data_IF_963794504689
#
_entry.id   IF_963794504689
#
_cell.length_a   1.000
_cell.length_b   1.000
_cell.length_c   1.000
_cell.angle_alpha   90.00
_cell.angle_beta   90.00
_cell.angle_gamma   90.00
#
_symmetry.space_group_name_H-M   'P 1'
#
loop_
_entity.id
_entity.type
_entity.pdbx_description
1 polymer ?
#
# COMPACT_ATOMS: atom_id res chain seq x y z
N UNK A 1 5.03 -6.13 26.71
CA UNK A 1 4.47 -6.01 24.90
C UNK A 1 3.16 -6.80 25.20
N UNK A 2 1.64 -5.94 25.10
CA UNK A 2 0.81 -6.92 24.80
C UNK A 2 0.38 -7.83 23.71
N UNK A 3 0.21 -8.97 23.62
CA UNK A 3 0.42 -9.26 21.91
C UNK A 3 -0.42 -8.41 21.20
N UNK A 4 -0.31 -8.40 19.92
CA UNK A 4 -0.47 -7.50 18.52
C UNK A 4 -1.99 -8.17 18.42
N UNK A 5 -3.10 -6.93 18.91
CA UNK A 5 -4.55 -7.60 18.60
C UNK A 5 -4.59 -7.63 17.29
N UNK A 6 -5.56 -8.92 16.93
CA UNK A 6 -5.33 -9.63 15.48
C UNK A 6 -6.93 -8.17 15.33
N UNK A 7 -6.11 -7.25 14.23
CA UNK A 7 -7.45 -6.72 13.52
C UNK A 7 -8.22 -7.29 13.12
N UNK A 8 -9.63 -7.36 13.57
CA UNK A 8 -10.28 -7.91 12.54
C UNK A 8 -11.10 -7.41 11.26
N UNK A 9 -11.75 -8.26 10.69
CA UNK A 9 -12.13 -7.97 9.63
C UNK A 9 -13.14 -6.90 9.22
N UNK A 10 -13.61 -6.05 10.77
CA UNK A 10 -14.53 -5.07 11.14
C UNK A 10 -13.62 -4.43 12.23
N UNK A 11 -13.51 -3.27 11.74
CA UNK A 11 -12.09 -2.04 12.25
C UNK A 11 -12.42 -0.73 12.74
N UNK A 12 -12.92 0.08 12.98
CA UNK A 12 -13.16 1.44 13.03
C UNK A 12 -11.88 1.68 13.87
N UNK A 13 -11.06 2.82 13.11
CA UNK A 13 -10.01 3.58 13.91
C UNK A 13 -10.03 5.04 14.17
N UNK A 14 -10.13 5.71 14.69
CA UNK A 14 -10.26 7.32 15.06
C UNK A 14 -8.60 7.89 15.57
N UNK A 15 -8.65 8.02 14.14
CA UNK A 15 -6.85 8.56 13.95
C UNK A 15 -7.11 10.68 14.87
N UNK A 16 -6.19 10.45 15.29
CA UNK A 16 -5.82 12.23 15.85
C UNK A 16 -4.18 12.15 16.23
N UNK A 17 -4.08 13.23 16.91
CA UNK A 17 -2.72 13.70 17.16
C UNK A 17 -1.87 15.09 16.98
N UNK A 18 -0.90 15.52 17.67
CA UNK A 18 -0.23 16.77 17.22
C UNK A 18 -0.33 17.47 15.98
N UNK A 19 -0.44 18.71 15.46
CA UNK A 19 -0.48 19.65 14.27
C UNK A 19 1.47 19.47 13.66
N UNK A 20 1.00 18.80 12.62
CA UNK A 20 2.86 18.75 12.11
C UNK A 20 3.25 17.12 12.84
N UNK A 21 2.17 16.27 13.39
CA UNK A 21 3.17 14.89 13.86
C UNK A 21 3.21 14.03 13.00
N UNK A 22 2.02 13.78 11.37
CA UNK A 22 2.17 12.82 10.39
C UNK A 22 0.88 12.55 10.15
N UNK A 23 -0.29 13.05 10.95
CA UNK A 23 -1.62 12.03 10.55
C UNK A 23 -1.79 11.94 9.64
N UNK A 24 -1.72 12.63 8.41
CA UNK A 24 -1.65 12.81 7.17
C UNK A 24 -1.03 11.35 6.25
N UNK A 25 0.49 11.68 6.85
CA UNK A 25 0.68 10.25 6.42
C UNK A 25 0.38 8.93 7.03
N UNK A 26 -0.18 9.01 7.87
CA UNK A 26 -0.91 7.79 9.22
C UNK A 26 -1.81 7.22 8.08
N UNK A 27 -2.82 8.15 7.73
CA UNK A 27 -4.36 8.38 6.99
C UNK A 27 -4.09 7.99 5.91
N UNK A 28 -3.32 7.79 4.83
CA UNK A 28 -2.72 7.38 3.48
C UNK A 28 -2.09 6.26 4.01
N UNK A 29 -1.39 5.95 4.71
CA UNK A 29 -0.93 4.13 5.10
C UNK A 29 -2.38 3.57 5.30
N UNK A 30 -3.49 4.16 6.06
CA UNK A 30 -4.63 3.25 6.40
C UNK A 30 -5.20 3.15 4.75
N UNK A 31 -5.33 4.53 4.17
CA UNK A 31 -5.88 4.20 2.70
C UNK A 31 -5.40 3.01 1.94
N UNK A 32 -3.93 2.73 1.76
CA UNK A 32 -3.02 1.68 0.88
C UNK A 32 -3.53 0.46 1.94
N UNK A 33 -4.03 0.84 2.80
CA UNK A 33 -4.10 -0.48 3.39
C UNK A 33 -5.76 -1.22 3.03
N UNK A 34 -6.43 -0.23 2.63
CA UNK A 34 -8.02 -0.44 2.08
C UNK A 34 -9.14 -0.04 3.11
N UNK A 35 -8.45 1.13 4.18
CA UNK A 35 -9.62 1.35 4.26
C UNK A 35 -10.71 2.41 4.36
N UNK A 36 -11.62 2.74 4.48
CA UNK A 36 -12.24 4.12 4.09
C UNK A 36 -11.94 5.11 4.77
N UNK A 37 -10.96 5.60 4.25
CA UNK A 37 -10.77 6.79 4.94
C UNK A 37 -11.30 8.37 4.89
N UNK A 38 -11.78 9.23 6.06
CA UNK A 38 -12.46 10.49 6.35
C UNK A 38 -11.08 11.43 7.15
N UNK A 39 -10.96 12.61 6.17
CA UNK A 39 -10.20 13.51 6.85
C UNK A 39 -10.99 14.49 7.30
N UNK A 40 -10.44 15.11 8.50
CA UNK A 40 -11.17 16.00 9.14
C UNK A 40 -12.26 15.84 9.31
N UNK A 41 -12.66 14.96 9.81
CA UNK A 41 -14.08 14.74 10.32
C UNK A 41 -14.63 15.17 11.72
N UNK A 42 -15.92 16.26 11.54
CA UNK A 42 -16.09 16.48 12.80
C UNK A 42 -16.63 15.86 13.63
N UNK A 43 -16.58 16.47 14.86
CA UNK A 43 -16.50 15.24 16.49
C UNK A 43 -18.27 14.42 16.65
N UNK A 44 -19.03 15.36 15.78
CA UNK A 44 -20.72 15.37 16.14
C UNK A 44 -21.32 14.05 15.15
N UNK A 45 -20.24 13.87 13.83
CA UNK A 45 -20.07 12.67 12.92
C UNK A 45 -19.69 11.42 13.64
N UNK A 46 -19.18 11.43 14.29
CA UNK A 46 -18.56 10.50 14.54
C UNK A 46 -19.45 9.21 14.72
N UNK A 47 -20.55 9.27 15.58
CA UNK A 47 -21.45 8.32 16.17
C UNK A 47 -22.09 7.82 14.52
N UNK A 48 -22.44 8.51 13.67
CA UNK A 48 -22.88 8.15 12.21
C UNK A 48 -22.31 7.18 12.19
N UNK A 49 -21.06 7.43 11.81
CA UNK A 49 -19.84 6.63 11.03
C UNK A 49 -19.68 5.15 11.88
N UNK A 50 -19.78 5.54 13.08
CA UNK A 50 -20.06 3.77 14.17
C UNK A 50 -21.07 3.40 13.74
N UNK A 51 -22.26 3.71 13.72
CA UNK A 51 -23.17 2.75 13.50
C UNK A 51 -23.30 2.56 11.55
N UNK A 52 -23.12 3.67 10.86
CA UNK A 52 -22.63 3.24 9.61
C UNK A 52 -21.51 1.59 9.27
N UNK A 53 -20.34 2.08 10.38
CA UNK A 53 -19.30 0.65 10.29
C UNK A 53 -20.12 -0.40 10.86
N UNK A 54 -20.72 -0.37 11.56
CA UNK A 54 -21.34 -1.31 12.69
C UNK A 54 -22.96 -2.15 11.41
N UNK A 55 -23.13 -1.82 11.11
CA UNK A 55 -24.47 -1.73 9.74
C UNK A 55 -23.78 -2.86 8.80
N UNK A 56 -22.14 -2.48 8.58
CA UNK A 56 -21.31 -3.92 8.02
C UNK A 56 -21.94 -4.08 6.60
N UNK A 57 -22.40 -2.83 6.08
CA UNK A 57 -22.50 -3.16 4.60
C UNK A 57 -21.35 -2.66 3.50
N UNK A 58 -20.71 -2.63 2.63
CA UNK A 58 -20.08 -2.49 1.94
C UNK A 58 -18.17 -1.95 2.05
N UNK A 59 -17.90 -0.82 1.89
CA UNK A 59 -16.57 -0.26 1.99
C UNK A 59 -15.96 0.24 3.48
N UNK A 60 -17.50 0.41 4.30
CA UNK A 60 -17.21 0.97 5.60
C UNK A 60 -16.55 0.06 6.49
N UNK A 61 -16.64 -1.28 6.27
CA UNK A 61 -16.54 -2.48 7.22
C UNK A 61 -14.89 -2.06 7.50
N UNK A 62 -13.58 -1.46 7.38
CA UNK A 62 -13.26 -0.82 7.56
C UNK A 62 -12.63 0.64 7.45
N UNK A 63 -12.79 1.04 8.34
CA UNK A 63 -12.84 2.86 8.39
C UNK A 63 -11.30 3.25 9.54
N UNK A 64 -11.24 4.53 8.82
CA UNK A 64 -10.50 5.66 9.58
C UNK A 64 -10.36 6.10 9.69
N UNK A 65 -11.25 7.36 10.62
CA UNK A 65 -11.62 8.64 10.57
C UNK A 65 -10.38 9.72 11.46
N UNK A 66 -10.00 10.69 10.84
CA UNK A 66 -9.14 11.69 11.57
C UNK A 66 -10.26 12.78 11.86
N UNK A 67 -9.61 12.84 13.01
CA UNK A 67 -9.91 14.08 13.93
C UNK A 67 -9.24 15.34 14.26
N UNK A 68 -9.01 16.49 13.93
CA UNK A 68 -7.79 17.29 14.21
C UNK A 68 -8.08 18.22 14.95
N UNK A 69 -6.85 19.24 15.63
CA UNK A 69 -6.94 20.42 16.30
C UNK A 69 -7.49 21.63 16.30
N UNK A 70 -8.42 21.18 14.57
CA UNK A 70 -9.12 22.56 13.86
C UNK A 70 -10.07 22.66 14.56
N UNK A 71 -10.79 21.29 15.18
CA UNK A 71 -12.22 21.06 15.56
C UNK A 71 -11.92 22.33 17.01
N UNK A 72 -11.31 22.69 17.61
CA UNK A 72 -10.96 23.64 18.56
C UNK A 72 -11.63 23.09 20.16
N UNK A 73 -12.05 23.71 20.51
CA UNK A 73 -13.53 23.49 21.61
C UNK A 73 -14.11 22.09 21.65
N UNK A 74 -14.45 21.89 20.47
CA UNK A 74 -15.03 20.85 20.08
C UNK A 74 -14.45 19.41 20.56
N UNK A 75 -12.96 19.67 20.49
CA UNK A 75 -12.21 18.26 20.96
C UNK A 75 -12.35 17.84 21.77
N UNK A 76 -12.99 18.46 23.23
CA UNK A 76 -13.18 18.71 24.74
C UNK A 76 -14.20 17.30 24.62
N UNK A 77 -15.32 17.46 23.82
CA UNK A 77 -16.44 16.13 23.60
C UNK A 77 -16.05 14.95 23.30
N UNK A 78 -14.77 14.51 22.50
CA UNK A 78 -14.45 13.28 21.88
C UNK A 78 -14.26 12.36 23.25
N UNK A 79 -13.53 12.89 24.19
CA UNK A 79 -12.90 12.03 25.30
C UNK A 79 -14.84 11.00 26.05
N UNK A 80 -15.58 12.33 26.56
CA UNK A 80 -17.16 11.43 26.62
C UNK A 80 -17.57 10.23 25.75
N UNK A 81 -17.69 11.39 24.24
CA UNK A 81 -17.58 10.53 23.60
C UNK A 81 -17.17 9.04 23.24
N UNK A 82 -16.12 9.15 22.75
CA UNK A 82 -15.52 7.62 22.79
C UNK A 82 -15.66 6.76 23.84
N UNK A 83 -15.49 7.50 25.19
CA UNK A 83 -16.36 6.00 25.91
C UNK A 83 -17.37 5.91 26.17
N UNK A 84 -18.38 6.12 25.40
CA UNK A 84 -19.86 6.21 25.32
C UNK A 84 -19.56 4.92 24.16
N UNK A 85 -19.26 5.52 23.02
CA UNK A 85 -19.37 4.64 21.63
C UNK A 85 -18.67 3.59 22.16
N UNK A 86 -17.24 3.43 22.86
CA UNK A 86 -16.79 2.27 23.02
C UNK A 86 -17.60 0.92 23.50
N UNK A 87 -18.61 1.20 24.19
CA UNK A 87 -19.40 0.31 24.76
C UNK A 87 -20.50 -0.95 24.36
N UNK A 88 -20.43 -0.28 22.39
CA UNK A 88 -21.02 -0.53 21.62
C UNK A 88 -20.23 -1.07 20.08
N UNK A 89 -19.13 -0.51 20.08
CA UNK A 89 -18.44 -0.78 18.65
C UNK A 89 -17.35 -0.84 19.17
N UNK A 90 -16.16 -1.69 18.54
CA UNK A 90 -14.85 -1.57 18.28
C UNK A 90 -14.28 -0.48 17.81
N UNK A 91 -13.85 0.14 18.78
CA UNK A 91 -12.78 1.42 18.32
C UNK A 91 -11.78 1.33 18.89
N UNK A 92 -10.80 1.71 17.47
CA UNK A 92 -9.12 1.95 17.97
C UNK A 92 -8.92 3.16 17.78
N UNK A 93 -8.56 3.85 19.41
CA UNK A 93 -7.79 5.30 18.86
C UNK A 93 -6.41 5.73 19.05
N UNK A 94 -6.10 5.85 17.87
CA UNK A 94 -4.27 6.31 17.87
C UNK A 94 -4.06 7.61 17.85
N UNK A 95 -3.35 7.66 18.59
CA UNK A 95 -2.83 9.10 18.38
C UNK A 95 -1.05 9.52 18.26
N UNK A 96 -0.93 10.61 17.18
CA UNK A 96 -0.10 10.64 16.87
C UNK A 96 1.35 11.92 17.39
N UNK A 97 2.16 11.21 17.79
CA UNK A 97 3.00 12.49 18.70
C UNK A 97 4.21 12.52 18.22
N UNK A 98 5.08 13.93 18.11
CA UNK A 98 6.51 13.88 18.32
C UNK A 98 6.81 15.04 19.28
N UNK A 99 8.11 14.75 19.65
CA UNK A 99 8.81 15.86 20.18
C UNK A 99 8.52 17.38 19.76
N UNK A 100 8.94 18.54 20.73
CA UNK A 100 8.31 19.65 19.59
C UNK A 100 9.65 20.41 18.83
N UNK A 101 10.69 19.74 19.21
CA UNK A 101 12.29 19.77 18.23
C UNK A 101 11.73 19.51 17.20
N UNK A 102 11.05 18.78 16.70
CA UNK A 102 10.51 18.48 15.47
C UNK A 102 9.08 18.64 14.78
N UNK A 103 8.61 18.75 15.38
CA UNK A 103 7.69 19.79 15.30
C UNK A 103 7.40 20.90 14.67
N UNK A 104 8.74 22.13 15.61
CA UNK A 104 8.75 23.16 14.94
C UNK A 104 9.74 23.57 13.94
N UNK A 105 10.90 21.73 13.26
CA UNK A 105 11.49 22.10 12.50
C UNK A 105 10.25 21.42 11.16
N UNK A 106 9.41 20.83 11.16
CA UNK A 106 8.32 20.44 10.56
C UNK A 106 7.69 21.66 9.87
N UNK A 107 7.07 22.72 10.75
CA UNK A 107 6.40 23.41 11.07
C UNK A 107 7.37 24.42 10.01
N UNK A 108 8.82 25.11 10.19
CA UNK A 108 9.51 25.69 9.33
C UNK A 108 10.10 25.42 7.73
N UNK A 109 9.90 23.96 7.74
CA UNK A 109 9.79 23.26 6.12
C UNK A 109 8.24 23.12 5.43
N UNK A 110 7.39 23.41 6.26
CA UNK A 110 5.87 23.28 5.36
C UNK A 110 5.70 24.63 5.22
N UNK A 111 6.09 25.76 6.45
CA UNK A 111 5.45 27.41 5.64
C UNK A 111 4.08 27.68 5.88
N UNK A 112 3.52 26.26 6.63
CA UNK A 112 1.72 26.52 7.04
C UNK A 112 1.69 27.45 8.41
N UNK A 113 0.62 28.15 8.86
CA UNK A 113 0.22 28.91 10.11
C UNK A 113 -0.39 27.18 10.79
N UNK A 114 0.41 27.38 11.82
CA UNK A 114 -0.94 26.39 13.39
C UNK A 114 -2.13 26.58 13.44
N UNK A 115 -2.70 25.97 13.39
CA UNK A 115 -4.03 25.44 13.26
C UNK A 115 -4.86 26.37 14.14
N UNK A 116 -4.22 26.30 15.54
CA UNK A 116 -4.22 27.31 16.84
C UNK A 116 -3.59 28.63 16.97
N UNK A 117 -2.90 29.08 15.67
CA UNK A 117 -1.93 30.27 15.53
C UNK A 117 -2.29 31.41 15.29
N UNK A 118 -3.41 31.82 15.33
CA UNK A 118 -3.88 33.53 14.82
C UNK A 118 -3.48 34.35 15.62
N UNK A 119 -2.83 33.84 16.81
CA UNK A 119 -2.15 35.17 17.58
C UNK A 119 -0.30 34.93 18.11
N UNK A 120 -0.66 33.48 17.84
CA UNK A 120 0.68 33.06 18.68
C UNK A 120 1.68 32.66 18.23
N UNK A 121 3.06 32.71 18.38
CA UNK A 121 4.53 31.87 18.10
C UNK A 121 3.92 30.35 17.65
N UNK A 122 4.39 29.54 17.61
CA UNK A 122 3.98 27.83 16.72
C UNK A 122 4.65 27.25 17.95
N UNK A 123 5.32 27.55 18.51
CA UNK A 123 5.57 27.09 20.12
C UNK A 123 5.29 27.54 21.23
N UNK A 124 4.54 28.72 21.21
CA UNK A 124 3.51 28.88 22.16
C UNK A 124 2.22 27.96 21.88
N UNK A 125 1.57 28.04 20.41
CA UNK A 125 0.30 27.21 19.70
C UNK A 125 0.79 25.64 20.28
N UNK A 126 2.06 25.06 20.03
CA UNK A 126 2.23 23.50 20.39
C UNK A 126 1.91 23.45 21.59
N UNK A 127 2.54 24.06 22.42
CA UNK A 127 1.83 23.95 24.04
C UNK A 127 0.48 24.06 24.30
N UNK A 128 -0.39 25.09 23.75
CA UNK A 128 -1.73 24.64 23.79
C UNK A 128 -2.41 23.89 23.13
N UNK A 129 -1.86 23.12 22.30
CA UNK A 129 -2.28 22.30 21.29
C UNK A 129 -2.16 21.03 22.13
N UNK A 130 -0.91 20.71 22.45
CA UNK A 130 -0.54 19.55 23.72
C UNK A 130 -1.36 19.70 25.10
N UNK A 131 -1.73 20.89 25.66
CA UNK A 131 -2.48 20.41 26.65
C UNK A 131 -3.76 20.46 26.43
N UNK A 132 -4.28 20.60 24.79
CA UNK A 132 -5.76 20.51 25.00
C UNK A 132 -6.22 18.63 24.60
N UNK A 133 -4.94 18.11 23.82
CA UNK A 133 -5.21 17.04 23.03
C UNK A 133 -4.60 15.86 24.63
N UNK A 134 -3.82 16.21 25.42
CA UNK A 134 -3.28 15.21 26.63
C UNK A 134 -4.46 14.44 26.91
N UNK A 135 -5.61 14.90 27.66
CA UNK A 135 -6.64 13.69 27.85
C UNK A 135 -7.26 12.75 26.96
N UNK A 136 -6.96 13.06 25.35
CA UNK A 136 -7.57 12.37 24.17
C UNK A 136 -6.32 11.58 24.19
N UNK A 137 -4.67 11.57 24.31
CA UNK A 137 -3.74 11.25 24.48
C UNK A 137 -4.07 10.12 25.61
N UNK A 138 -4.33 10.05 26.89
CA UNK A 138 -4.38 9.74 27.77
C UNK A 138 -5.71 8.14 27.73
N UNK A 139 -6.58 8.17 26.85
CA UNK A 139 -7.23 7.36 26.06
C UNK A 139 -6.93 6.52 24.90
N UNK A 140 -5.79 6.84 24.04
CA UNK A 140 -5.23 6.49 23.28
C UNK A 140 -4.62 4.96 23.76
N UNK A 141 -5.16 3.62 22.82
CA UNK A 141 -5.16 2.56 22.71
C UNK A 141 -3.37 2.02 22.03
N UNK A 142 -3.18 3.26 20.88
CA UNK A 142 -1.72 3.52 20.18
C UNK A 142 -1.71 4.88 20.30
N UNK A 143 0.20 4.93 21.08
CA UNK A 143 0.46 6.39 20.40
C UNK A 143 1.66 5.62 20.00
N UNK A 144 1.54 6.68 18.61
CA UNK A 144 2.92 6.75 17.86
C UNK A 144 3.52 7.80 17.89
N UNK A 145 4.69 7.73 18.82
CA UNK A 145 5.76 8.74 18.57
C UNK A 145 6.87 8.61 17.16
N UNK A 146 6.43 9.57 16.27
CA UNK A 146 6.72 10.23 14.88
C UNK A 146 8.25 10.69 14.85
N UNK A 147 8.68 10.79 16.17
CA UNK A 147 9.99 11.90 16.11
C UNK A 147 11.11 11.55 15.15
N UNK A 148 11.74 10.50 15.34
CA UNK A 148 12.72 9.75 14.28
C UNK A 148 12.21 9.41 13.13
N UNK A 149 11.15 9.42 12.66
CA UNK A 149 10.73 8.77 11.11
C UNK A 149 10.71 9.95 10.32
N UNK A 150 11.26 9.47 9.08
CA UNK A 150 10.78 9.90 7.76
C UNK A 150 9.21 9.72 7.60
N UNK A 151 8.81 10.34 6.09
CA UNK A 151 7.56 9.76 5.80
C UNK A 151 7.61 8.18 5.59
N UNK A 152 8.60 7.81 4.54
CA UNK A 152 8.39 6.44 4.28
C UNK A 152 8.40 5.25 5.04
N UNK A 153 9.62 5.81 6.58
CA UNK A 153 9.49 5.23 7.49
C UNK A 153 8.09 5.15 8.04
N UNK A 154 7.81 6.49 8.34
CA UNK A 154 6.15 6.04 9.38
C UNK A 154 4.68 5.68 8.79
N UNK A 155 5.35 5.79 7.58
CA UNK A 155 4.04 4.96 6.58
C UNK A 155 4.42 2.87 6.71
N UNK A 156 5.34 2.63 6.58
CA UNK A 156 5.96 1.16 6.72
C UNK A 156 5.78 0.96 8.51
N UNK A 157 5.54 1.47 8.91
CA UNK A 157 5.63 1.40 10.71
C UNK A 157 4.30 1.24 11.06
N UNK A 158 2.98 2.09 10.42
CA UNK A 158 2.01 2.04 10.32
C UNK A 158 1.27 0.32 9.70
N UNK A 159 1.83 0.62 8.23
CA UNK A 159 1.47 -0.82 7.72
C UNK A 159 1.97 -2.06 8.59
N UNK A 160 2.90 -2.03 8.71
CA UNK A 160 3.89 -3.32 9.46
C UNK A 160 2.46 -3.87 10.92
N UNK A 161 2.05 -2.42 11.38
CA UNK A 161 1.37 -2.37 12.91
C UNK A 161 -0.54 -2.59 12.78
N UNK A 162 -0.84 -2.54 11.73
CA UNK A 162 -1.84 -3.03 11.37
C UNK A 162 -2.61 -3.36 9.97
N UNK A 163 -1.51 -4.19 9.26
CA UNK A 163 -1.66 -4.88 8.24
C UNK A 163 -2.31 -6.15 8.79
N UNK A 164 -3.62 -6.18 7.82
CA UNK A 164 -4.35 -7.15 8.07
C UNK A 164 -4.34 -8.29 7.18
N UNK A 165 -3.96 -9.84 7.66
CA UNK A 165 -3.07 -10.92 6.97
C UNK A 165 -4.29 -10.94 5.67
N UNK A 166 -5.16 -10.61 5.30
CA UNK A 166 -6.07 -10.66 4.06
C UNK A 166 -5.47 -9.61 3.28
N UNK A 167 -4.63 -8.45 3.37
CA UNK A 167 -4.55 -7.36 2.73
C UNK A 167 -4.27 -7.77 1.28
N UNK A 168 -4.82 -7.19 0.10
CA UNK A 168 -4.18 -7.74 -1.13
C UNK A 168 -2.96 -7.23 -1.12
N UNK A 169 -2.09 -8.23 -1.91
CA UNK A 169 -1.00 -8.00 -1.40
C UNK A 169 -0.83 -7.18 -3.37
N UNK A 170 0.94 -6.41 -3.13
CA UNK A 170 0.63 -5.53 -5.08
C UNK A 170 0.42 -6.64 -5.77
N UNK A 171 -0.19 -5.84 -6.98
CA UNK A 171 -0.59 -6.71 -7.99
C UNK A 171 0.88 -6.54 -9.12
N UNK A 172 1.03 -8.03 -9.94
CA UNK A 172 2.16 -7.96 -10.08
C UNK A 172 1.66 -8.42 -11.94
N UNK A 173 1.25 -7.72 -12.78
CA UNK A 173 1.03 -7.59 -14.10
C UNK A 173 2.73 -8.21 -14.75
N UNK A 174 2.57 -9.63 -15.24
CA UNK A 174 3.34 -10.37 -16.14
C UNK A 174 2.50 -9.69 -18.10
N UNK A 175 3.44 -8.91 -18.48
CA UNK A 175 2.82 -8.30 -19.76
C UNK A 175 3.70 -9.35 -20.79
N UNK A 176 3.91 -10.35 -21.69
CA UNK A 176 4.34 -10.48 -22.94
C UNK A 176 3.81 -9.36 -24.07
N UNK A 177 4.79 -9.27 -24.98
CA UNK A 177 5.27 -8.10 -25.92
C UNK A 177 6.03 -8.67 -27.09
N UNK A 178 6.11 -8.04 -28.56
CA UNK A 178 6.67 -8.54 -29.83
C UNK A 178 7.28 -7.10 -29.70
N UNK A 179 9.02 -6.95 -29.82
CA UNK A 179 9.43 -5.61 -30.24
C UNK A 179 9.40 -5.22 -31.18
N UNK A 180 8.61 -5.94 -32.37
CA UNK A 180 8.34 -4.93 -33.30
C UNK A 180 6.99 -4.42 -33.58
N UNK A 181 6.09 -4.37 -32.51
CA UNK A 181 4.74 -3.28 -32.05
C UNK A 181 5.33 -2.08 -30.88
N UNK A 182 6.71 -2.32 -30.59
CA UNK A 182 7.47 -1.60 -29.39
C UNK A 182 7.07 -1.85 -27.85
N UNK A 183 8.03 -1.44 -27.33
CA UNK A 183 7.56 -1.82 -25.65
C UNK A 183 6.44 -1.43 -24.94
N UNK A 184 5.73 -2.23 -24.21
CA UNK A 184 4.56 -1.24 -23.35
C UNK A 184 5.36 -0.13 -22.50
N UNK A 185 4.22 0.92 -22.66
CA UNK A 185 4.84 2.45 -21.87
C UNK A 185 4.26 2.12 -20.35
N UNK A 186 4.03 1.05 -20.02
CA UNK A 186 3.43 1.15 -18.79
C UNK A 186 4.63 0.11 -17.34
N UNK A 187 5.28 -0.27 -18.98
CA UNK A 187 6.68 -1.31 -18.19
C UNK A 187 7.14 -0.74 -16.55
N UNK A 188 7.49 -1.12 -15.57
CA UNK A 188 8.54 -1.05 -14.41
C UNK A 188 9.36 -2.04 -14.35
N UNK A 189 9.80 -3.33 -14.98
CA UNK A 189 10.69 -3.89 -15.71
C UNK A 189 10.64 -4.74 -16.93
N UNK A 190 11.25 -4.73 -18.28
CA UNK A 190 11.51 -5.06 -18.96
C UNK A 190 12.76 -6.31 -19.46
N UNK A 191 12.25 -7.33 -19.74
CA UNK A 191 13.27 -8.16 -20.03
C UNK A 191 12.96 -8.62 -21.76
N UNK A 192 14.10 -8.56 -22.43
CA UNK A 192 14.41 -9.19 -23.57
C UNK A 192 15.23 -10.77 -23.72
N UNK A 193 13.78 -11.42 -24.23
CA UNK A 193 14.04 -12.75 -24.59
C UNK A 193 14.46 -13.51 -25.67
N UNK A 194 14.73 -12.14 -27.10
CA UNK A 194 15.15 -12.95 -28.03
C UNK A 194 16.49 -13.42 -28.48
N UNK A 195 17.50 -13.43 -26.96
CA UNK A 195 18.53 -14.59 -27.05
C UNK A 195 18.06 -15.89 -27.63
N UNK A 196 17.21 -15.98 -27.09
CA UNK A 196 16.61 -17.88 -27.47
C UNK A 196 16.19 -18.34 -28.40
N UNK A 197 16.38 -19.02 -28.76
CA UNK A 197 15.92 -20.03 -30.04
C UNK A 197 14.44 -19.82 -30.18
N UNK A 198 14.51 -19.02 -31.47
CA UNK A 198 13.50 -18.46 -32.14
C UNK A 198 12.41 -19.89 -32.57
N UNK A 199 10.93 -20.31 -32.26
CA UNK A 199 10.60 -21.38 -32.67
C UNK A 199 9.86 -20.78 -33.99
N UNK A 200 9.80 -19.66 -34.12
CA UNK A 200 8.74 -19.17 -35.61
C UNK A 200 9.90 -19.80 -36.85
N UNK A 201 10.91 -20.16 -37.00
CA UNK A 201 12.02 -20.66 -38.05
C UNK A 201 11.89 -22.10 -38.09
N UNK A 202 10.95 -22.80 -37.18
CA UNK A 202 10.80 -24.31 -37.08
C UNK A 202 9.58 -24.52 -37.50
N UNK A 203 9.43 -25.18 -38.89
CA UNK A 203 8.09 -25.21 -39.73
C UNK A 203 6.67 -25.39 -39.12
N UNK A 204 7.07 -26.81 -38.01
CA UNK A 204 5.98 -27.20 -37.37
C UNK A 204 5.53 -26.92 -35.96
N UNK A 205 6.10 -25.69 -36.01
CA UNK A 205 5.84 -24.40 -34.58
C UNK A 205 5.54 -23.43 -34.95
N UNK A 206 5.89 -22.73 -36.30
CA UNK A 206 5.51 -20.96 -36.69
C UNK A 206 4.06 -21.14 -36.35
N UNK A 207 2.80 -21.73 -36.52
CA UNK A 207 1.66 -21.96 -36.09
C UNK A 207 1.14 -21.52 -35.04
N UNK A 208 1.85 -22.02 -34.16
CA UNK A 208 1.48 -22.37 -32.52
C UNK A 208 2.01 -20.78 -32.06
N UNK A 209 2.17 -21.30 -30.68
CA UNK A 209 1.67 -20.04 -30.14
C UNK A 209 2.61 -20.41 -28.65
N UNK A 210 3.14 -19.46 -27.82
CA UNK A 210 3.93 -19.98 -26.27
C UNK A 210 3.06 -20.85 -25.47
N UNK A 211 1.73 -20.36 -25.62
CA UNK A 211 1.10 -21.63 -24.66
C UNK A 211 1.05 -23.43 -24.84
N UNK A 212 1.08 -23.21 -26.29
CA UNK A 212 1.28 -24.72 -26.82
C UNK A 212 2.55 -25.43 -26.05
N UNK A 213 1.75 -26.91 -25.82
CA UNK A 213 2.71 -28.05 -25.34
C UNK A 213 4.16 -27.91 -26.20
N UNK A 214 4.02 -28.39 -27.68
CA UNK A 214 5.13 -28.39 -28.31
C UNK A 214 6.10 -27.03 -28.05
N UNK A 215 5.45 -25.71 -28.86
CA UNK A 215 6.22 -24.30 -28.38
C UNK A 215 6.70 -24.54 -27.03
N UNK A 216 6.17 -24.99 -26.37
CA UNK A 216 7.15 -24.65 -24.66
C UNK A 216 8.07 -26.06 -24.73
N UNK A 217 8.01 -27.00 -25.03
CA UNK A 217 8.94 -28.27 -24.91
C UNK A 217 10.03 -27.67 -25.93
N UNK A 218 9.98 -27.44 -26.98
CA UNK A 218 10.80 -27.01 -28.10
C UNK A 218 11.67 -25.88 -27.36
N UNK A 219 11.40 -24.57 -26.48
CA UNK A 219 12.20 -23.81 -25.87
C UNK A 219 12.54 -23.87 -24.51
N UNK A 220 12.04 -25.29 -23.78
CA UNK A 220 12.87 -25.75 -22.78
C UNK A 220 13.80 -26.44 -23.01
N UNK A 221 14.02 -27.10 -23.94
CA UNK A 221 15.32 -28.27 -24.69
C UNK A 221 16.30 -27.04 -24.48
N UNK A 222 16.28 -25.89 -24.39
CA UNK A 222 17.39 -25.08 -24.46
C UNK A 222 17.91 -25.03 -22.66
N UNK A 223 19.10 -25.63 -22.71
CA UNK A 223 19.49 -24.72 -21.15
C UNK A 223 19.34 -23.12 -20.61
N UNK A 224 19.92 -22.62 -21.66
CA UNK A 224 19.98 -20.81 -21.37
C UNK A 224 18.49 -20.57 -21.06
N UNK A 225 17.03 -21.14 -21.66
CA UNK A 225 15.69 -21.09 -21.25
C UNK A 225 15.58 -21.29 -19.38
N UNK A 226 16.04 -22.37 -18.85
CA UNK A 226 15.66 -22.51 -17.49
C UNK A 226 16.60 -21.68 -16.97
N UNK A 227 17.74 -21.89 -17.04
CA UNK A 227 18.90 -20.26 -16.40
C UNK A 227 18.50 -19.10 -16.33
N UNK A 228 17.41 -18.85 -17.44
CA UNK A 228 17.00 -17.35 -17.52
C UNK A 228 15.89 -16.96 -16.64
N UNK A 229 14.78 -17.94 -16.86
CA UNK A 229 13.92 -18.17 -15.80
C UNK A 229 14.75 -18.16 -14.09
N UNK A 230 15.76 -19.27 -13.42
CA UNK A 230 16.36 -19.48 -12.18
C UNK A 230 16.40 -17.86 -11.77
N UNK A 231 17.26 -16.99 -12.71
CA UNK A 231 17.84 -15.68 -12.44
C UNK A 231 16.49 -14.70 -12.21
N UNK A 232 15.94 -14.79 -12.97
CA UNK A 232 14.78 -14.15 -12.85
C UNK A 232 13.94 -14.58 -12.27
N UNK A 233 13.39 -15.27 -11.75
CA UNK A 233 13.03 -15.76 -10.41
C UNK A 233 13.40 -15.13 -9.45
N UNK A 234 14.53 -15.29 -9.23
CA UNK A 234 15.56 -14.96 -8.02
C UNK A 234 15.52 -13.27 -7.85
N UNK A 235 15.69 -12.84 -9.07
CA UNK A 235 15.83 -11.37 -8.91
C UNK A 235 14.39 -10.96 -8.31
N UNK A 236 13.06 -11.26 -9.30
CA UNK A 236 11.79 -10.78 -8.90
C UNK A 236 11.54 -10.92 -7.27
N UNK A 237 11.61 -12.29 -6.81
CA UNK A 237 11.78 -12.85 -5.53
C UNK A 237 12.21 -11.57 -4.88
N UNK A 238 13.51 -11.25 -4.93
CA UNK A 238 14.34 -10.03 -4.40
C UNK A 238 13.59 -9.01 -4.32
N UNK A 239 13.26 -8.12 -5.44
CA UNK A 239 13.04 -6.87 -5.90
C UNK A 239 11.23 -6.84 -5.11
N UNK A 240 10.05 -8.00 -4.97
CA UNK A 240 9.16 -7.29 -4.96
C UNK A 240 8.81 -7.29 -3.50
N UNK A 241 9.59 -7.49 -2.33
CA UNK A 241 9.23 -6.97 -1.11
C UNK A 241 9.75 -5.75 -1.14
N UNK A 242 10.80 -5.47 -1.53
CA UNK A 242 11.38 -3.78 -1.30
C UNK A 242 10.07 -3.39 -2.19
N UNK A 243 9.51 -3.31 -3.02
CA UNK A 243 8.75 -2.54 -4.33
C UNK A 243 7.46 -2.10 -3.29
N UNK A 244 6.88 -3.40 -2.41
CA UNK A 244 6.36 -3.34 -1.51
C UNK A 244 6.17 -2.60 -0.19
N UNK A 245 7.65 -2.38 -0.17
CA UNK A 245 7.78 -1.73 1.27
C UNK A 245 8.14 -0.27 1.02
N UNK A 246 8.12 0.10 -0.50
CA UNK A 246 8.29 1.83 -0.99
C UNK A 246 6.79 1.78 -1.01
N UNK A 247 5.74 0.97 -0.84
CA UNK A 247 4.19 1.15 -1.23
C UNK A 247 4.00 1.02 -2.19
N UNK A 248 4.99 0.31 -3.40
CA UNK A 248 4.26 0.07 -4.97
C UNK A 248 3.05 -0.78 -4.66
N UNK A 249 1.75 -0.33 -5.13
CA UNK A 249 0.62 -1.06 -5.91
C UNK A 249 0.23 -2.18 -6.51
N UNK A 250 1.02 -1.50 -7.93
CA UNK A 250 1.06 -2.25 -8.76
C UNK A 250 2.31 -2.60 -9.30
N UNK A 251 3.00 -3.40 -10.61
CA UNK A 251 4.17 -3.83 -10.71
C UNK A 251 3.76 -4.62 -12.21
N UNK A 252 4.41 -3.98 -12.87
CA UNK A 252 4.42 -4.35 -14.38
C UNK A 252 5.81 -4.81 -14.64
N UNK A 253 5.69 -6.01 -15.10
CA UNK A 253 7.25 -6.80 -15.69
C UNK A 253 6.20 -7.35 -16.71
N UNK A 254 7.49 -6.82 -17.94
CA UNK A 254 7.04 -6.95 -19.66
C UNK A 254 8.53 -8.04 -20.47
N UNK A 255 7.80 -9.05 -21.01
CA UNK A 255 8.64 -9.97 -21.11
C UNK A 255 8.52 -9.92 -23.39
N UNK A 256 9.63 -9.36 -23.30
CA UNK A 256 9.75 -9.25 -24.89
C UNK A 256 10.31 -10.32 -25.70
N UNK A 257 9.76 -11.01 -26.79
CA UNK A 257 10.91 -11.24 -28.21
C UNK A 257 10.08 -10.70 -29.47
N UNK A 258 10.94 -11.23 -30.61
CA UNK A 258 10.66 -10.63 -31.74
C UNK A 258 8.86 -10.04 -32.17
N UNK A 259 8.13 -10.93 -32.09
CA UNK A 259 6.61 -11.09 -32.66
C UNK A 259 5.51 -11.36 -31.57
N UNK A 260 6.14 -11.37 -30.33
CA UNK A 260 5.26 -11.72 -29.01
C UNK A 260 4.20 -12.48 -29.20
N UNK A 261 4.71 -13.95 -30.18
CA UNK A 261 3.69 -15.14 -29.77
C UNK A 261 4.37 -15.98 -29.37
N UNK A 262 5.64 -16.60 -29.10
CA UNK A 262 6.28 -17.43 -29.06
C UNK A 262 6.86 -17.74 -27.34
N UNK A 263 8.35 -17.44 -27.12
CA UNK A 263 9.38 -16.70 -26.37
C UNK A 263 8.96 -16.19 -25.31
N UNK A 264 8.21 -15.05 -25.66
CA UNK A 264 7.61 -14.17 -24.57
C UNK A 264 6.65 -14.93 -23.71
N UNK A 265 5.68 -15.16 -24.94
CA UNK A 265 4.13 -15.84 -24.03
C UNK A 265 4.86 -16.89 -22.82
N UNK A 266 5.06 -18.51 -23.68
CA UNK A 266 5.57 -19.09 -22.47
C UNK A 266 6.35 -19.07 -21.20
N UNK A 267 7.35 -17.59 -21.50
CA UNK A 267 8.36 -17.28 -20.00
C UNK A 267 7.55 -16.43 -19.60
N UNK A 268 6.19 -15.75 -20.09
CA UNK A 268 5.27 -14.83 -18.97
C UNK A 268 4.52 -15.99 -18.23
N UNK A 269 3.90 -17.04 -18.89
CA UNK A 269 3.24 -17.81 -18.14
C UNK A 269 4.07 -18.87 -16.93
N UNK A 270 5.29 -19.07 -17.13
CA UNK A 270 6.18 -19.41 -16.57
C UNK A 270 6.87 -18.71 -14.77
N UNK A 271 6.58 -17.74 -15.15
CA UNK A 271 7.14 -16.48 -14.25
C UNK A 271 6.01 -16.01 -13.70
N UNK A 272 4.64 -16.12 -14.06
CA UNK A 272 3.16 -16.03 -13.33
C UNK A 272 2.91 -16.97 -12.73
N UNK A 273 3.39 -18.67 -12.81
CA UNK A 273 3.32 -19.29 -11.98
C UNK A 273 4.03 -19.76 -11.01
N UNK A 274 5.30 -19.15 -11.32
CA UNK A 274 6.49 -19.10 -10.07
C UNK A 274 5.97 -17.83 -9.54
N UNK A 275 5.77 -16.73 -9.33
CA UNK A 275 5.32 -15.77 -8.66
C UNK A 275 3.74 -15.87 -7.67
N UNK A 276 2.94 -16.57 -8.19
CA UNK A 276 1.22 -17.29 -7.75
C UNK A 276 2.15 -17.57 -6.61
N UNK A 277 3.15 -19.00 -6.94
CA UNK A 277 3.07 -20.39 -5.93
C UNK A 277 4.18 -19.90 -4.95
N UNK A 278 4.65 -18.77 -4.81
CA UNK A 278 5.14 -17.98 -3.94
C UNK A 278 4.45 -16.79 -3.05
N UNK A 279 3.13 -16.81 -3.46
CA UNK A 279 2.08 -15.69 -2.73
C UNK A 279 1.67 -14.88 -3.45
N UNK A 280 2.34 -14.55 -4.73
CA UNK A 280 2.19 -13.49 -4.81
C UNK A 280 0.88 -12.95 -5.94
N UNK A 281 0.21 -11.93 -5.95
CA UNK A 281 -0.95 -11.84 -6.46
C UNK A 281 -0.63 -11.70 -8.09
N UNK A 282 -0.50 -12.07 -8.52
CA UNK A 282 -0.06 -12.11 -10.29
C UNK A 282 -0.85 -12.16 -11.23
N UNK A 283 -0.67 -11.73 -12.35
CA UNK A 283 -1.68 -11.66 -13.93
C UNK A 283 -0.93 -11.29 -14.82
N UNK A 284 -1.25 -12.39 -16.00
CA UNK A 284 -0.49 -12.11 -17.22
C UNK A 284 -1.77 -11.77 -18.38
N UNK A 285 -1.07 -11.38 -19.26
CA UNK A 285 -1.50 -10.42 -20.19
C UNK A 285 -0.57 -10.83 -21.12
N UNK A 286 -1.02 -11.46 -22.57
CA UNK A 286 -0.14 -11.64 -24.01
C UNK A 286 -0.82 -10.53 -24.83
N UNK A 287 -0.21 -9.30 -24.99
CA UNK A 287 -0.41 -7.99 -25.88
C UNK A 287 -0.66 -8.30 -27.25
N UNK A 288 0.53 -9.22 -27.49
CA UNK A 288 0.29 -9.07 -29.13
C UNK A 288 0.48 -10.95 -29.64
N UNK A 289 -0.06 -11.77 -28.89
CA UNK A 289 -0.40 -13.27 -29.68
C UNK A 289 -0.75 -13.26 -30.63
N UNK A 290 -1.98 -12.85 -30.80
CA UNK A 290 -3.02 -13.10 -32.02
C UNK A 290 -2.04 -12.18 -33.52
N UNK A 291 -1.51 -10.93 -32.68
CA UNK A 291 -0.76 -10.27 -34.36
C UNK A 291 0.15 -11.37 -35.46
#
# INVERSE_FOLDING_TARGET
MKPSARYDARHLVILTGLSGSGKSTVLRAFEDMGFYCVDNLPVELIPIFAELHAAGEGDFARAALLVDAREGVQLEKLPPLLKHLRKDHPITLVFIDANDDALLRRYSETRRPHPLGKALSVRESLHHERALMEPIRKLADVVIDSTQFNVHELRHFVTERFKNPDHRPMLVSVVSFGYKYGVPTDSDLVFDVRFLPNPHFVPALRRYTGKDAKVQKYIRSFPQSGEFLRRIESLLTYLIPHYISEGKSYLTISIGCTGGKHRSVMLGEQIKKSLAKRGFSTKVTHRDIEK
#
